data_IF_759559676953
#
_entry.id   IF_759559676953
#
_cell.length_a   1.000
_cell.length_b   1.000
_cell.length_c   1.000
_cell.angle_alpha   90.00
_cell.angle_beta   90.00
_cell.angle_gamma   90.00
#
_symmetry.space_group_name_H-M   'P 1'
#
loop_
_entity.id
_entity.type
_entity.pdbx_description
1 polymer ?
#
# COMPACT_ATOMS: atom_id res chain seq x y z
N UNK A 1 27.62 5.69 97.38
CA UNK A 1 28.04 7.44 97.48
C UNK A 1 26.44 7.72 97.77
N UNK A 2 26.28 8.07 98.66
CA UNK A 2 25.66 9.68 99.16
C UNK A 2 24.12 9.65 98.27
N UNK A 3 22.52 9.89 98.22
CA UNK A 3 22.05 10.43 99.69
C UNK A 3 20.63 10.67 99.30
N UNK A 4 19.70 10.22 100.35
CA UNK A 4 18.48 10.77 100.54
C UNK A 4 17.78 11.66 100.03
N UNK A 5 16.61 11.34 100.49
CA UNK A 5 15.51 12.36 100.04
C UNK A 5 14.11 11.66 100.50
N UNK A 6 13.38 12.11 101.94
CA UNK A 6 12.21 11.29 102.39
C UNK A 6 11.67 12.79 102.82
N UNK A 7 10.15 12.94 102.13
CA UNK A 7 9.01 13.43 103.30
C UNK A 7 7.65 13.04 102.28
N UNK A 8 6.97 12.16 102.62
CA UNK A 8 5.36 12.45 103.19
C UNK A 8 4.92 13.39 102.77
N UNK A 9 3.73 13.43 102.41
CA UNK A 9 2.03 14.17 103.03
C UNK A 9 1.08 13.25 102.96
N UNK A 10 0.06 12.84 104.38
CA UNK A 10 -1.36 12.52 104.21
C UNK A 10 -2.31 13.40 102.69
N UNK A 11 -3.25 13.32 102.63
CA UNK A 11 -4.27 12.83 102.82
C UNK A 11 -5.47 12.76 102.41
N UNK A 12 -6.76 12.22 102.20
CA UNK A 12 -8.25 12.47 101.96
C UNK A 12 -8.83 12.77 100.47
N UNK A 13 -9.69 11.32 100.39
CA UNK A 13 -10.83 11.54 100.29
C UNK A 13 -11.49 11.97 98.98
N UNK A 14 -12.56 11.75 98.28
CA UNK A 14 -13.71 10.25 98.99
C UNK A 14 -14.56 10.04 97.78
N UNK A 15 -15.35 9.30 97.97
CA UNK A 15 -16.48 8.84 96.69
C UNK A 15 -16.46 8.20 95.69
N UNK A 16 -16.92 6.84 95.07
CA UNK A 16 -17.59 6.18 95.71
C UNK A 16 -18.92 6.18 94.07
N UNK A 17 -19.22 4.65 94.17
CA UNK A 17 -20.00 4.22 93.28
C UNK A 17 -20.00 2.98 92.60
N UNK A 18 -20.91 2.31 93.03
CA UNK A 18 -20.42 0.39 92.62
C UNK A 18 -21.37 0.62 91.25
N UNK A 19 -20.99 -0.23 90.36
CA UNK A 19 -21.48 -1.06 88.91
C UNK A 19 -21.04 -2.71 88.68
N UNK A 20 -21.69 -3.42 88.84
CA UNK A 20 -22.35 -4.26 88.02
C UNK A 20 -20.49 -4.67 87.16
N UNK A 21 -20.34 -6.32 87.34
CA UNK A 21 -19.46 -7.26 86.17
C UNK A 21 -20.31 -7.79 85.57
N UNK A 22 -20.52 -7.46 84.31
CA UNK A 22 -21.50 -7.65 83.01
C UNK A 22 -20.51 -8.92 82.42
N UNK A 23 -19.99 -10.12 82.66
CA UNK A 23 -19.39 -11.11 81.79
C UNK A 23 -19.67 -11.10 80.07
N UNK A 24 -18.99 -10.76 79.48
CA UNK A 24 -18.88 -10.19 78.31
C UNK A 24 -18.15 -11.87 77.74
N UNK A 25 -19.27 -12.59 76.89
CA UNK A 25 -18.79 -13.83 76.32
C UNK A 25 -18.73 -13.09 75.13
N UNK A 26 -17.21 -13.57 74.73
CA UNK A 26 -17.21 -12.98 72.84
C UNK A 26 -17.72 -14.42 72.19
N UNK A 27 -19.11 -13.71 71.53
CA UNK A 27 -19.44 -14.63 70.56
C UNK A 27 -19.05 -14.35 69.31
N UNK A 28 -17.70 -14.51 69.34
CA UNK A 28 -17.07 -14.26 67.64
C UNK A 28 -18.28 -14.85 66.46
N UNK A 29 -19.15 -14.50 66.24
CA UNK A 29 -19.93 -14.24 65.36
C UNK A 29 -18.95 -15.30 63.92
N UNK A 30 -19.34 -16.60 63.68
CA UNK A 30 -18.76 -16.67 62.38
C UNK A 30 -19.37 -15.67 61.54
N UNK A 31 -18.65 -14.93 61.01
CA UNK A 31 -18.89 -14.64 59.51
C UNK A 31 -19.84 -15.39 58.78
N UNK A 32 -21.09 -15.04 58.36
CA UNK A 32 -21.86 -15.94 57.63
C UNK A 32 -21.29 -15.13 56.00
N UNK A 33 -20.46 -16.27 55.39
CA UNK A 33 -20.52 -16.41 54.10
C UNK A 33 -21.80 -16.56 53.63
N UNK A 34 -22.91 -15.63 53.23
CA UNK A 34 -24.00 -15.97 52.63
C UNK A 34 -23.16 -16.30 51.55
N UNK A 35 -23.75 -17.58 50.76
CA UNK A 35 -23.26 -18.31 49.63
C UNK A 35 -24.43 -17.69 48.40
N UNK A 36 -24.26 -16.13 48.27
CA UNK A 36 -25.05 -15.22 47.61
C UNK A 36 -24.14 -15.91 46.43
N UNK A 37 -24.89 -16.51 45.49
CA UNK A 37 -24.59 -16.88 44.17
C UNK A 37 -24.31 -15.89 43.07
N UNK A 38 -23.22 -15.95 42.35
CA UNK A 38 -22.62 -14.59 41.47
C UNK A 38 -24.09 -14.32 40.90
N UNK A 39 -24.69 -13.38 40.76
CA UNK A 39 -25.97 -12.59 40.01
C UNK A 39 -24.91 -11.96 38.79
N UNK A 40 -25.28 -12.23 37.65
CA UNK A 40 -24.59 -11.45 36.41
C UNK A 40 -26.15 -11.33 35.75
N UNK A 41 -26.41 -9.67 35.83
CA UNK A 41 -27.90 -8.95 34.68
C UNK A 41 -26.98 -8.53 33.96
N UNK A 42 -27.58 -9.42 32.54
CA UNK A 42 -27.09 -8.69 31.00
C UNK A 42 -28.00 -7.84 30.88
N UNK A 43 -27.51 -6.95 29.93
CA UNK A 43 -27.50 -5.83 29.34
C UNK A 43 -28.75 -6.11 28.05
N UNK A 44 -29.44 -5.06 27.64
CA UNK A 44 -30.28 -5.47 26.43
C UNK A 44 -29.58 -5.21 25.43
N UNK A 45 -28.53 -4.05 25.42
CA UNK A 45 -27.81 -3.31 24.05
C UNK A 45 -26.37 -2.83 24.37
N UNK A 46 -25.04 -3.24 24.00
CA UNK A 46 -23.75 -2.39 23.84
C UNK A 46 -23.58 -2.00 22.93
N UNK A 47 -22.63 -0.91 22.78
CA UNK A 47 -21.83 -0.80 21.85
C UNK A 47 -20.68 -0.82 22.08
N UNK A 48 -19.85 -1.89 21.48
CA UNK A 48 -18.08 -1.64 21.48
C UNK A 48 -17.47 -1.41 20.24
N UNK A 49 -16.16 -1.50 20.90
CA UNK A 49 -15.24 -0.77 19.70
C UNK A 49 -13.78 -1.97 19.64
N UNK A 50 -13.75 -2.02 20.31
CA UNK A 50 -12.84 -3.59 20.53
C UNK A 50 -12.79 -4.53 19.58
N UNK A 51 -12.03 -5.69 19.14
CA UNK A 51 -12.13 -6.91 19.23
C UNK A 51 -12.75 -8.05 19.75
N UNK A 52 -12.88 -7.84 21.03
CA UNK A 52 -13.09 -9.25 21.81
C UNK A 52 -14.16 -8.82 22.80
N UNK A 53 -15.18 -9.06 22.63
CA UNK A 53 -16.25 -8.79 24.46
C UNK A 53 -15.77 -9.67 25.71
N UNK A 54 -15.47 -8.77 26.21
CA UNK A 54 -15.61 -9.63 27.95
C UNK A 54 -17.14 -9.05 28.36
N UNK A 55 -16.98 -10.41 29.23
CA UNK A 55 -18.04 -10.21 30.27
C UNK A 55 -18.71 -8.72 30.83
N UNK A 56 -17.89 -8.20 31.22
CA UNK A 56 -18.26 -7.37 31.89
C UNK A 56 -19.06 -5.80 30.91
N UNK A 57 -18.58 -6.28 29.99
CA UNK A 57 -18.47 -5.50 28.59
C UNK A 57 -20.29 -5.24 28.12
N UNK A 58 -21.10 -6.91 28.50
CA UNK A 58 -22.71 -7.22 28.28
C UNK A 58 -23.09 -7.32 29.84
N UNK A 59 -22.58 -7.60 30.41
CA UNK A 59 -23.34 -7.72 32.22
C UNK A 59 -22.57 -7.46 32.87
N UNK A 60 -23.57 -6.80 34.27
CA UNK A 60 -22.89 -6.10 35.41
C UNK A 60 -23.02 -7.53 36.36
N UNK A 61 -21.67 -7.65 37.16
CA UNK A 61 -21.81 -9.01 38.01
C UNK A 61 -22.16 -8.59 39.69
N UNK A 62 -22.29 -8.86 40.36
CA UNK A 62 -22.54 -8.53 41.69
C UNK A 62 -22.70 -9.98 42.48
N UNK A 63 -22.46 -9.82 43.87
CA UNK A 63 -22.64 -11.28 45.03
C UNK A 63 -21.23 -11.38 45.37
N UNK A 64 -20.45 -11.72 45.16
CA UNK A 64 -18.95 -12.09 45.04
C UNK A 64 -17.92 -11.13 45.19
N UNK A 65 -16.47 -11.45 45.89
CA UNK A 65 -15.25 -10.56 46.26
C UNK A 65 -14.92 -10.08 45.15
N UNK A 66 -14.29 -8.44 45.10
CA UNK A 66 -13.65 -8.23 44.35
C UNK A 66 -13.05 -8.54 42.83
N UNK A 67 -12.06 -9.14 43.69
CA UNK A 67 -10.81 -9.94 42.66
C UNK A 67 -12.00 -11.19 41.98
N UNK A 68 -12.65 -11.64 42.54
CA UNK A 68 -13.56 -12.92 41.65
C UNK A 68 -14.45 -12.07 40.25
N UNK A 69 -14.85 -10.91 41.24
CA UNK A 69 -15.26 -10.32 39.86
C UNK A 69 -14.76 -9.76 39.06
N UNK A 70 -13.62 -9.22 38.98
CA UNK A 70 -12.48 -8.95 38.07
C UNK A 70 -12.36 -9.95 37.18
N UNK A 71 -11.53 -10.71 37.66
CA UNK A 71 -11.80 -12.35 37.14
C UNK A 71 -12.66 -12.71 36.42
N UNK A 72 -13.79 -12.61 36.41
CA UNK A 72 -15.00 -13.21 35.90
C UNK A 72 -15.41 -12.05 34.46
N UNK A 73 -15.54 -10.96 35.28
CA UNK A 73 -15.55 -9.65 33.86
C UNK A 73 -14.18 -9.76 32.97
N UNK A 74 -13.17 -10.04 33.33
CA UNK A 74 -12.19 -10.33 32.05
C UNK A 74 -11.99 -10.92 30.93
N UNK A 75 -13.36 -12.41 31.07
CA UNK A 75 -13.67 -13.41 30.75
C UNK A 75 -13.85 -12.71 29.07
N UNK A 76 -13.14 -13.29 27.52
CA UNK A 76 -13.76 -13.12 26.66
C UNK A 76 -14.46 -14.16 26.24
N UNK A 77 -16.03 -13.44 26.08
CA UNK A 77 -16.95 -14.19 25.80
C UNK A 77 -17.20 -14.42 24.47
N UNK A 78 -16.91 -13.26 23.01
CA UNK A 78 -16.94 -13.46 22.42
C UNK A 78 -16.33 -12.20 21.47
N UNK A 79 -16.05 -12.90 19.85
CA UNK A 79 -15.29 -11.86 19.09
C UNK A 79 -16.82 -10.91 18.77
N UNK A 80 -16.14 -9.45 18.79
CA UNK A 80 -16.58 -8.29 18.69
C UNK A 80 -17.28 -8.59 16.81
N UNK A 81 -18.43 -8.20 16.33
CA UNK A 81 -19.12 -8.15 15.00
C UNK A 81 -18.12 -7.10 14.40
N UNK A 82 -18.26 -7.08 12.78
CA UNK A 82 -17.65 -6.27 12.12
C UNK A 82 -18.32 -4.84 12.11
N UNK A 83 -17.36 -3.64 12.14
CA UNK A 83 -17.14 -2.60 12.14
C UNK A 83 -18.63 -2.45 11.58
N UNK A 84 -19.96 -1.68 12.33
CA UNK A 84 -21.36 -1.12 11.79
C UNK A 84 -21.88 -2.49 11.93
N UNK A 85 -21.67 -3.90 12.26
CA UNK A 85 -22.70 -4.75 12.40
C UNK A 85 -22.82 -5.14 13.53
N UNK A 86 -24.17 -6.22 13.52
CA UNK A 86 -24.44 -6.10 15.11
C UNK A 86 -24.35 -7.82 15.11
N UNK A 87 -24.49 -8.45 16.65
CA UNK A 87 -24.32 -9.97 16.60
C UNK A 87 -25.12 -9.79 18.51
N UNK A 88 -25.89 -10.64 18.47
CA UNK A 88 -26.91 -11.21 19.16
C UNK A 88 -25.58 -12.49 20.25
N UNK A 89 -25.65 -12.11 21.99
CA UNK A 89 -25.26 -13.12 22.26
C UNK A 89 -25.81 -13.50 23.34
N UNK A 90 -26.31 -14.62 23.14
CA UNK A 90 -27.50 -15.41 24.69
C UNK A 90 -26.90 -16.13 25.68
N UNK A 91 -28.05 -15.72 26.66
CA UNK A 91 -27.19 -16.85 27.73
C UNK A 91 -26.69 -18.06 28.06
N UNK A 92 -27.29 -19.08 27.00
CA UNK A 92 -26.41 -20.49 27.24
C UNK A 92 -24.86 -20.42 26.46
N UNK A 93 -24.67 -19.71 25.47
CA UNK A 93 -23.40 -19.08 24.92
C UNK A 93 -22.77 -18.51 26.29
N UNK A 94 -22.65 -17.86 26.24
CA UNK A 94 -22.11 -17.05 27.86
C UNK A 94 -21.80 -18.66 29.06
N UNK A 95 -22.99 -19.00 29.39
CA UNK A 95 -22.59 -20.13 30.19
C UNK A 95 -21.86 -21.00 29.61
N UNK A 96 -21.73 -21.50 28.59
CA UNK A 96 -20.62 -22.54 27.81
C UNK A 96 -19.38 -21.72 27.98
N UNK A 97 -19.31 -20.23 27.48
CA UNK A 97 -17.65 -19.56 27.36
C UNK A 97 -17.12 -19.60 29.02
N UNK A 98 -17.93 -19.37 29.93
CA UNK A 98 -17.65 -18.80 31.50
C UNK A 98 -17.21 -20.47 32.00
N UNK A 99 -17.97 -21.48 31.56
CA UNK A 99 -17.28 -23.00 32.30
C UNK A 99 -16.19 -23.28 31.34
N UNK A 100 -16.17 -22.81 30.08
CA UNK A 100 -14.57 -23.24 29.42
C UNK A 100 -13.48 -22.24 30.28
N UNK A 101 -14.00 -21.16 30.90
CA UNK A 101 -12.98 -20.41 31.90
C UNK A 101 -12.99 -20.77 33.26
N UNK A 102 -13.44 -22.06 33.64
CA UNK A 102 -13.59 -22.79 34.72
C UNK A 102 -13.62 -22.17 35.69
N UNK A 103 -15.50 -20.93 35.40
CA UNK A 103 -16.36 -20.76 36.50
C UNK A 103 -17.39 -21.57 36.57
N UNK A 104 -17.74 -21.66 37.48
CA UNK A 104 -19.12 -22.79 38.18
C UNK A 104 -20.36 -22.03 37.76
N UNK A 105 -20.83 -22.01 36.82
CA UNK A 105 -21.89 -21.72 36.59
C UNK A 105 -23.00 -22.09 37.16
N UNK A 106 -23.52 -23.26 37.93
CA UNK A 106 -24.77 -23.85 38.05
C UNK A 106 -24.97 -23.19 39.13
N UNK A 107 -24.06 -21.90 40.15
CA UNK A 107 -24.58 -21.52 41.33
C UNK A 107 -24.49 -20.35 40.66
N UNK A 108 -24.54 -19.84 39.75
CA UNK A 108 -25.23 -18.37 39.45
C UNK A 108 -26.23 -18.12 38.54
N UNK A 109 -26.72 -16.68 38.67
CA UNK A 109 -28.38 -16.43 38.75
C UNK A 109 -28.10 -15.54 37.54
N UNK A 110 -28.05 -15.69 36.20
CA UNK A 110 -28.75 -14.79 35.25
C UNK A 110 -30.16 -13.59 35.05
N UNK A 111 -29.86 -12.68 35.23
CA UNK A 111 -30.73 -11.92 35.30
C UNK A 111 -31.13 -11.25 33.98
N UNK A 112 -32.30 -10.39 33.59
CA UNK A 112 -32.06 -9.79 32.57
C UNK A 112 -32.84 -10.51 31.06
N UNK A 113 -32.64 -9.87 29.84
CA UNK A 113 -32.93 -10.56 28.49
C UNK A 113 -32.20 -11.67 28.56
N UNK A 114 -32.66 -12.55 27.18
CA UNK A 114 -32.19 -13.44 27.09
C UNK A 114 -30.75 -13.41 26.31
N UNK A 115 -30.88 -12.61 25.21
CA UNK A 115 -29.46 -12.31 24.59
C UNK A 115 -29.42 -10.93 24.86
N UNK A 116 -27.98 -10.54 24.51
CA UNK A 116 -27.60 -8.78 24.67
C UNK A 116 -26.99 -8.83 22.67
N UNK A 117 -27.90 -6.97 22.70
CA UNK A 117 -27.43 -6.98 20.99
C UNK A 117 -26.07 -6.25 21.11
N UNK A 118 -25.27 -7.06 20.36
CA UNK A 118 -23.81 -6.32 20.69
C UNK A 118 -23.73 -5.38 19.21
N UNK A 119 -23.39 -3.80 19.34
CA UNK A 119 -23.48 -3.39 17.56
C UNK A 119 -22.27 -2.98 18.08
N UNK A 120 -21.01 -3.21 16.78
CA UNK A 120 -19.87 -2.63 16.95
C UNK A 120 -19.72 -1.17 15.81
N UNK A 121 -19.52 -0.42 17.08
CA UNK A 121 -19.25 1.30 16.05
C UNK A 121 -18.36 1.31 15.22
N UNK A 122 -18.79 1.97 13.76
CA UNK A 122 -18.20 2.28 12.66
C UNK A 122 -17.61 3.55 12.46
N UNK A 123 -16.96 4.06 11.66
CA UNK A 123 -16.14 4.88 11.19
C UNK A 123 -16.90 5.56 9.59
N UNK A 124 -17.14 5.79 9.15
CA UNK A 124 -16.87 6.08 7.45
C UNK A 124 -15.69 6.44 6.78
N UNK A 125 -15.39 5.66 5.77
CA UNK A 125 -14.17 6.10 5.08
C UNK A 125 -14.69 7.86 4.42
N UNK A 126 -13.63 9.21 5.02
CA UNK A 126 -13.84 10.48 4.30
C UNK A 126 -13.05 10.40 3.01
N UNK A 127 -14.21 10.23 1.89
CA UNK A 127 -13.99 9.62 0.29
C UNK A 127 -13.31 10.80 -0.33
N UNK A 128 -13.77 12.30 0.21
CA UNK A 128 -12.74 13.67 -0.24
C UNK A 128 -11.26 13.44 -0.16
N UNK A 129 -11.13 13.17 1.38
CA UNK A 129 -9.62 13.09 1.63
C UNK A 129 -8.84 12.04 0.91
N UNK A 130 -9.17 10.45 1.09
CA UNK A 130 -8.49 9.71 0.12
C UNK A 130 -8.24 9.99 -1.33
N UNK A 131 -9.20 10.30 -2.35
CA UNK A 131 -9.24 11.04 -3.24
C UNK A 131 -8.00 12.37 -3.70
N UNK A 132 -8.12 13.54 -2.96
CA UNK A 132 -6.96 14.22 -2.77
C UNK A 132 -5.60 13.76 -2.82
N UNK A 133 -5.25 12.38 -1.63
CA UNK A 133 -4.16 12.26 -1.34
C UNK A 133 -4.08 10.93 -2.30
N UNK A 134 -4.92 10.36 -2.86
CA UNK A 134 -4.67 9.62 -4.10
C UNK A 134 -3.41 10.39 -5.48
N UNK A 135 -4.59 11.37 -5.49
CA UNK A 135 -4.01 12.63 -6.60
C UNK A 135 -2.75 12.93 -6.00
N UNK A 136 -2.34 13.30 -4.94
CA UNK A 136 -1.02 14.05 -4.43
C UNK A 136 0.02 12.67 -4.26
N UNK A 137 -0.27 11.76 -4.41
CA UNK A 137 0.54 10.09 -4.35
C UNK A 137 0.82 10.10 -5.60
N UNK A 138 -0.26 10.65 -6.74
CA UNK A 138 0.12 9.95 -7.84
C UNK A 138 1.25 11.46 -8.69
N UNK A 139 0.66 12.77 -8.66
CA UNK A 139 1.61 13.70 -8.76
C UNK A 139 3.09 13.71 -8.18
N UNK A 140 3.33 13.17 -7.48
CA UNK A 140 4.70 12.90 -6.57
C UNK A 140 5.51 11.77 -7.31
N UNK A 141 4.86 11.02 -7.58
CA UNK A 141 5.87 10.24 -8.17
C UNK A 141 5.59 9.94 -9.33
N UNK A 142 4.49 10.23 -10.37
CA UNK A 142 4.82 10.23 -12.14
C UNK A 142 5.85 10.76 -12.49
N UNK A 143 6.44 10.40 -13.83
CA UNK A 143 7.59 11.02 -14.62
C UNK A 143 7.30 11.93 -15.32
N UNK A 144 6.41 12.27 -15.59
CA UNK A 144 5.63 13.22 -16.03
C UNK A 144 4.90 14.70 -15.53
N UNK A 145 4.84 15.46 -16.56
CA UNK A 145 4.92 16.95 -15.94
C UNK A 145 3.72 17.36 -15.61
N UNK A 146 3.19 17.90 -14.25
CA UNK A 146 2.01 18.08 -13.47
C UNK A 146 1.19 18.96 -14.77
N UNK A 147 1.56 20.07 -15.42
CA UNK A 147 0.52 20.73 -16.62
C UNK A 147 0.56 19.68 -17.60
N UNK A 148 0.82 18.59 -17.87
CA UNK A 148 0.87 17.77 -19.16
C UNK A 148 -0.42 16.59 -18.69
N UNK A 149 -0.89 16.34 -17.45
CA UNK A 149 -1.53 15.04 -16.42
C UNK A 149 -2.77 15.67 -16.14
N UNK A 150 -3.66 14.81 -16.81
CA UNK A 150 -4.83 14.79 -16.26
C UNK A 150 -5.47 13.73 -15.64
N UNK A 151 -5.51 13.76 -14.13
CA UNK A 151 -5.69 12.64 -13.35
C UNK A 151 -7.46 12.44 -13.26
N UNK A 152 -8.45 11.49 -13.40
CA UNK A 152 -9.89 11.14 -13.87
C UNK A 152 -10.36 9.59 -12.99
N UNK A 153 -11.53 9.25 -12.74
CA UNK A 153 -11.88 8.45 -12.25
C UNK A 153 -11.39 7.76 -11.12
N UNK A 154 -11.18 8.73 -10.51
CA UNK A 154 -10.61 8.30 -8.94
C UNK A 154 -12.21 7.53 -8.52
N UNK A 155 -11.87 5.98 -7.98
CA UNK A 155 -12.72 4.90 -7.85
C UNK A 155 -12.33 3.55 -6.62
N UNK A 156 -13.33 3.69 -5.62
CA UNK A 156 -12.84 2.67 -4.75
C UNK A 156 -14.20 2.04 -3.81
N UNK A 157 -13.90 0.95 -3.34
CA UNK A 157 -15.49 0.77 -2.34
C UNK A 157 -15.25 1.51 -1.36
N UNK A 158 -16.63 2.05 -1.27
CA UNK A 158 -16.85 3.63 -0.64
C UNK A 158 -17.46 3.27 0.69
N UNK A 159 -18.29 2.08 0.30
CA UNK A 159 -19.11 0.94 1.59
C UNK A 159 -18.05 0.89 2.59
N UNK A 160 -16.86 1.02 2.45
CA UNK A 160 -16.17 0.40 3.73
C UNK A 160 -16.28 0.99 5.53
N UNK A 161 -16.77 0.12 6.30
CA UNK A 161 -16.25 0.47 7.66
C UNK A 161 -15.32 0.23 8.10
N UNK A 162 -15.13 0.89 8.96
CA UNK A 162 -13.96 0.78 9.76
C UNK A 162 -13.92 1.61 11.39
N UNK A 163 -13.17 0.74 12.26
CA UNK A 163 -13.28 0.71 13.30
C UNK A 163 -13.19 2.15 14.03
N UNK A 164 -13.83 2.72 14.86
CA UNK A 164 -13.43 4.13 15.30
C UNK A 164 -11.81 4.03 15.97
N UNK A 165 -11.19 5.63 15.52
CA UNK A 165 -10.10 5.52 16.09
C UNK A 165 -9.47 6.94 15.26
N UNK A 166 -8.02 7.19 15.10
CA UNK A 166 -7.50 7.63 14.06
C UNK A 166 -6.74 7.18 12.75
N UNK A 167 -7.98 7.67 12.13
CA UNK A 167 -7.12 6.97 10.58
C UNK A 167 -5.77 7.30 10.00
N UNK A 168 -5.01 6.36 9.59
CA UNK A 168 -3.95 6.97 8.47
C UNK A 168 -4.16 5.47 7.54
N UNK A 169 -3.26 6.20 6.60
CA UNK A 169 -3.20 5.14 5.40
C UNK A 169 -1.66 5.32 4.72
N UNK A 170 -1.53 4.54 3.62
CA UNK A 170 -0.81 4.19 2.52
C UNK A 170 -1.12 3.97 1.48
N UNK A 171 -0.60 4.68 0.44
CA UNK A 171 -0.89 4.62 -1.08
C UNK A 171 0.40 3.66 -1.71
N UNK A 172 0.54 3.11 -1.82
CA UNK A 172 1.59 1.80 -3.20
C UNK A 172 0.85 1.68 -4.21
N UNK A 173 1.70 2.12 -5.22
CA UNK A 173 1.62 1.59 -6.39
C UNK A 173 2.13 0.32 -6.99
N UNK A 174 1.59 -0.09 -8.12
CA UNK A 174 2.23 -1.57 -8.85
C UNK A 174 3.71 -1.62 -9.18
N UNK A 175 4.29 -2.63 -8.90
CA UNK A 175 5.34 -2.16 -9.67
C UNK A 175 5.87 -2.07 -11.15
N UNK A 176 6.79 -1.08 -11.28
CA UNK A 176 7.17 -0.66 -12.94
C UNK A 176 5.92 0.28 -13.79
N UNK A 177 4.92 1.12 -12.48
CA UNK A 177 3.82 1.76 -12.94
C UNK A 177 4.78 3.12 -13.61
N UNK A 178 3.67 3.37 -14.42
CA UNK A 178 4.08 4.79 -15.73
C UNK A 178 3.69 5.59 -15.75
N UNK A 179 2.93 5.46 -14.93
CA UNK A 179 0.94 6.27 -14.50
C UNK A 179 0.56 6.75 -16.03
N UNK A 180 0.57 5.68 -16.87
CA UNK A 180 -0.28 6.44 -17.76
C UNK A 180 -1.65 5.57 -18.74
N UNK A 181 -2.68 6.54 -18.19
CA UNK A 181 -3.72 4.75 -18.53
C UNK A 181 -4.46 4.71 -17.41
N UNK A 182 -4.81 3.61 -17.39
CA UNK A 182 -5.92 2.87 -16.63
C UNK A 182 -4.81 2.54 -15.18
N UNK A 183 -4.44 3.12 -14.11
CA UNK A 183 -3.93 2.86 -13.14
C UNK A 183 -4.24 2.16 -11.93
N UNK A 184 -3.81 1.43 -11.05
CA UNK A 184 -3.95 0.12 -10.05
C UNK A 184 -3.22 0.43 -9.05
N UNK A 185 -4.18 1.36 -7.61
CA UNK A 185 -2.80 1.68 -6.75
C UNK A 185 -3.88 0.98 -5.13
N UNK A 186 -2.89 0.36 -4.42
CA UNK A 186 -3.01 -0.04 -3.33
C UNK A 186 -3.23 0.90 -2.28
N UNK A 187 -4.20 0.94 -1.45
CA UNK A 187 -4.57 2.01 -0.11
C UNK A 187 -4.39 1.04 0.96
N UNK A 188 -3.62 1.12 1.72
CA UNK A 188 -3.48 0.30 3.11
C UNK A 188 -4.14 1.34 3.80
N UNK A 189 -5.04 1.20 4.76
CA UNK A 189 -5.90 1.31 5.66
C UNK A 189 -5.61 1.02 7.25
N UNK A 190 -5.35 2.44 8.07
CA UNK A 190 -4.69 1.86 9.39
C UNK A 190 -5.34 2.85 10.93
N UNK A 191 -6.00 2.04 11.79
CA UNK A 191 -6.95 2.68 13.17
C UNK A 191 -5.88 2.69 14.09
N UNK A 192 -5.28 3.98 14.17
CA UNK A 192 -4.29 3.58 15.44
C UNK A 192 -3.05 3.09 15.27
N UNK A 193 -2.71 2.98 14.29
CA UNK A 193 -1.48 2.62 13.60
C UNK A 193 -1.30 1.26 13.43
N UNK A 194 -3.01 -0.06 13.48
CA UNK A 194 -2.85 -0.87 13.13
C UNK A 194 -3.41 -1.34 11.87
N UNK A 195 -3.21 -1.94 10.98
CA UNK A 195 -3.44 -2.73 9.74
C UNK A 195 -4.87 -2.67 9.57
N UNK A 196 -6.11 -2.44 9.30
CA UNK A 196 -7.04 -2.97 9.41
C UNK A 196 -7.69 -3.56 7.91
N UNK A 197 -7.42 -2.74 6.53
CA UNK A 197 -7.82 -3.28 5.61
C UNK A 197 -7.23 -2.89 4.26
N UNK A 198 -6.63 -3.47 3.19
CA UNK A 198 -6.64 -3.16 1.36
C UNK A 198 -7.22 -3.03 1.08
N UNK A 199 -7.51 -2.17 0.38
CA UNK A 199 -8.25 -1.41 -0.77
C UNK A 199 -7.84 -1.00 -2.14
N UNK A 200 -8.12 -1.72 -3.15
CA UNK A 200 -7.70 -1.33 -4.61
C UNK A 200 -8.59 0.03 -5.13
N UNK A 201 -7.26 0.82 -5.47
CA UNK A 201 -7.90 2.23 -5.87
C UNK A 201 -7.52 2.15 -7.99
N UNK A 202 -8.74 2.40 -8.47
CA UNK A 202 -8.52 2.66 -9.91
C UNK A 202 -8.25 4.18 -10.09
N UNK A 203 -7.67 4.65 -11.16
CA UNK A 203 -8.17 5.93 -11.78
C UNK A 203 -7.22 5.93 -13.11
N UNK A 204 -7.90 6.87 -13.79
CA UNK A 204 -7.14 7.08 -14.92
C UNK A 204 -6.58 8.05 -15.31
N UNK A 205 -5.14 7.82 -15.56
CA UNK A 205 -4.01 8.85 -15.85
C UNK A 205 -4.23 9.04 -17.53
N UNK A 206 -4.40 10.46 -17.86
CA UNK A 206 -4.10 10.90 -19.58
C UNK A 206 -3.11 12.00 -19.43
N UNK A 207 -2.17 11.81 -20.53
CA UNK A 207 -0.85 12.57 -20.64
C UNK A 207 -0.96 13.04 -22.05
N UNK A 208 -1.12 15.23 -21.99
CA UNK A 208 -0.26 14.85 -23.04
C UNK A 208 0.69 15.23 -23.43
N UNK A 209 1.14 15.06 -24.62
CA UNK A 209 2.54 14.89 -24.68
C UNK A 209 3.03 15.29 -26.33
N UNK A 210 3.66 16.34 -26.87
CA UNK A 210 4.46 16.54 -27.93
C UNK A 210 4.75 15.13 -28.72
N UNK A 211 4.34 14.73 -29.72
CA UNK A 211 4.11 13.75 -30.82
C UNK A 211 4.90 14.35 -32.32
N UNK A 212 5.59 13.47 -33.22
CA UNK A 212 5.68 13.72 -34.46
C UNK A 212 4.76 13.48 -34.82
N UNK A 213 4.27 14.22 -36.16
CA UNK A 213 3.30 13.67 -37.10
C UNK A 213 3.93 14.06 -38.72
N UNK A 214 2.95 13.35 -39.52
CA UNK A 214 4.00 13.44 -40.84
C UNK A 214 2.91 14.58 -41.64
N UNK A 215 3.33 15.43 -41.79
CA UNK A 215 2.06 16.50 -42.86
C UNK A 215 2.35 16.35 -44.34
N UNK A 216 2.96 15.71 -45.02
CA UNK A 216 3.41 14.90 -46.62
C UNK A 216 3.18 13.47 -46.74
N UNK A 217 2.83 13.35 -47.62
CA UNK A 217 3.26 11.59 -47.44
C UNK A 217 4.24 11.48 -47.94
N UNK A 218 4.71 10.22 -47.09
CA UNK A 218 6.22 9.80 -46.85
C UNK A 218 6.49 8.50 -47.96
N UNK A 219 6.68 8.29 -49.19
CA UNK A 219 6.94 6.69 -49.84
C UNK A 219 7.92 6.29 -49.28
N UNK A 220 8.18 4.65 -49.15
CA UNK A 220 9.45 3.77 -48.42
C UNK A 220 10.21 3.81 -49.18
N UNK A 221 11.27 4.21 -48.00
CA UNK A 221 12.72 4.55 -48.43
C UNK A 221 13.08 6.34 -48.81
N UNK A 222 11.84 6.96 -48.75
CA UNK A 222 12.33 8.23 -48.35
C UNK A 222 13.29 8.95 -47.57
N UNK A 223 13.77 9.57 -47.72
CA UNK A 223 14.25 10.06 -46.56
C UNK A 223 13.48 11.02 -46.11
N UNK A 224 13.23 11.65 -44.74
CA UNK A 224 12.64 12.43 -43.55
C UNK A 224 13.25 13.81 -43.22
N UNK A 225 12.74 14.97 -43.81
CA UNK A 225 13.51 16.06 -43.90
C UNK A 225 12.32 17.01 -43.08
N UNK A 226 12.53 17.92 -42.03
CA UNK A 226 11.88 18.79 -41.46
C UNK A 226 10.75 18.89 -42.45
N UNK A 227 10.85 19.35 -43.65
CA UNK A 227 9.57 20.11 -44.01
C UNK A 227 8.45 19.15 -43.75
N UNK A 228 8.57 17.57 -44.34
CA UNK A 228 7.52 16.64 -43.95
C UNK A 228 6.88 16.57 -42.15
N UNK A 229 7.53 17.10 -41.19
CA UNK A 229 6.88 16.87 -40.04
C UNK A 229 6.61 17.94 -39.63
N UNK A 230 5.76 17.55 -38.13
CA UNK A 230 5.29 18.63 -37.27
C UNK A 230 4.92 17.99 -36.02
N UNK A 231 4.98 18.73 -34.99
CA UNK A 231 4.62 18.67 -33.70
C UNK A 231 3.34 19.08 -33.20
N UNK A 232 2.66 17.61 -33.07
CA UNK A 232 1.26 18.12 -31.82
C UNK A 232 1.17 17.23 -30.94
N UNK A 233 0.50 18.09 -29.99
CA UNK A 233 -0.08 17.65 -28.60
C UNK A 233 -0.87 16.53 -28.86
N UNK A 234 -0.72 15.39 -28.35
CA UNK A 234 -1.90 14.51 -28.32
C UNK A 234 -1.76 13.57 -26.89
N UNK A 235 -2.84 12.80 -26.55
CA UNK A 235 -3.10 12.40 -25.23
C UNK A 235 -1.78 10.72 -25.65
N UNK A 236 -1.42 10.65 -24.96
CA UNK A 236 -0.27 9.16 -25.35
C UNK A 236 -1.30 7.96 -24.67
N UNK A 237 -1.92 7.47 -24.07
CA UNK A 237 -3.12 6.69 -23.86
C UNK A 237 -3.70 6.05 -25.80
N UNK A 238 -3.83 6.87 -26.32
CA UNK A 238 -4.17 6.08 -27.46
C UNK A 238 -3.14 6.07 -28.82
N UNK A 239 -2.21 6.24 -28.26
CA UNK A 239 -1.37 6.49 -29.50
C UNK A 239 0.07 5.05 -29.05
N UNK A 240 0.63 4.23 -29.49
CA UNK A 240 1.47 3.24 -29.65
C UNK A 240 2.61 3.92 -28.56
N UNK A 241 3.09 2.92 -27.71
CA UNK A 241 4.27 2.87 -27.12
C UNK A 241 5.98 3.86 -27.81
N UNK A 242 6.09 3.13 -29.14
CA UNK A 242 7.16 3.11 -29.59
C UNK A 242 7.08 4.96 -30.45
N UNK A 243 5.81 5.71 -29.95
CA UNK A 243 5.95 7.16 -30.75
C UNK A 243 6.94 7.87 -30.57
N UNK A 244 7.10 8.21 -30.99
CA UNK A 244 8.32 9.36 -31.68
C UNK A 244 7.88 11.00 -31.13
N UNK A 245 8.68 11.28 -29.82
CA UNK A 245 8.06 12.53 -29.24
C UNK A 245 8.71 13.54 -29.75
N UNK A 246 10.17 13.58 -30.71
CA UNK A 246 10.80 14.87 -30.87
C UNK A 246 11.21 14.67 -32.28
N UNK A 247 11.35 15.71 -33.32
CA UNK A 247 11.96 15.49 -34.64
C UNK A 247 12.83 15.28 -34.95
N UNK A 248 14.14 15.74 -34.31
CA UNK A 248 15.52 15.08 -34.03
C UNK A 248 15.73 13.83 -33.91
N UNK A 249 14.50 13.06 -33.63
CA UNK A 249 15.06 11.45 -33.70
C UNK A 249 14.67 10.95 -34.91
N UNK A 250 13.79 11.48 -35.68
CA UNK A 250 13.11 10.85 -37.21
C UNK A 250 14.21 11.93 -38.48
N UNK A 251 14.68 12.87 -37.66
CA UNK A 251 15.06 13.82 -38.61
C UNK A 251 16.36 12.43 -39.69
N UNK A 252 16.57 12.72 -40.82
CA UNK A 252 18.12 11.67 -41.20
C UNK A 252 17.53 10.90 -41.00
N UNK A 253 16.65 10.15 -40.59
CA UNK A 253 15.99 8.48 -40.90
C UNK A 253 15.35 8.48 -42.67
N UNK A 254 15.06 7.13 -42.55
CA UNK A 254 14.10 6.90 -43.85
C UNK A 254 13.03 5.91 -43.54
N UNK A 255 11.36 6.56 -44.15
CA UNK A 255 10.52 5.49 -43.70
C UNK A 255 10.91 4.03 -44.23
N UNK A 256 10.41 3.07 -43.40
CA UNK A 256 10.13 2.20 -43.81
C UNK A 256 9.10 0.96 -44.82
N UNK A 257 8.01 2.07 -44.79
CA UNK A 257 7.06 2.17 -45.71
C UNK A 257 6.61 3.39 -45.54
N UNK A 258 5.32 3.09 -46.78
CA UNK A 258 4.34 4.35 -46.29
C UNK A 258 3.76 5.14 -45.55
N UNK A 259 3.72 6.09 -45.05
CA UNK A 259 3.27 6.95 -44.55
C UNK A 259 2.66 8.01 -45.17
N UNK A 260 1.08 7.98 -44.28
CA UNK A 260 0.49 9.47 -44.52
C UNK A 260 0.36 10.61 -43.62
N UNK A 261 -0.09 11.48 -44.76
CA UNK A 261 0.01 12.97 -43.62
C UNK A 261 -1.32 12.57 -42.67
N UNK A 262 -0.81 13.42 -41.31
CA UNK A 262 -1.75 13.27 -40.20
C UNK A 262 -1.15 11.66 -39.27
N UNK A 263 -0.53 10.82 -40.03
CA UNK A 263 -0.11 10.09 -39.11
C UNK A 263 0.95 9.95 -38.05
N UNK A 264 0.87 10.06 -36.91
CA UNK A 264 1.71 10.07 -35.39
C UNK A 264 3.36 9.28 -35.85
N UNK A 265 4.41 9.69 -36.05
CA UNK A 265 5.32 8.50 -36.40
C UNK A 265 6.17 8.16 -35.28
N UNK A 266 5.71 6.41 -35.69
CA UNK A 266 6.83 5.68 -34.52
C UNK A 266 7.77 5.06 -34.99
N UNK A 267 9.08 4.69 -33.94
CA UNK A 267 10.20 4.21 -34.06
C UNK A 267 10.09 2.91 -35.27
N UNK A 268 9.01 2.05 -35.36
CA UNK A 268 9.40 0.87 -36.55
C UNK A 268 8.73 1.67 -37.96
N UNK A 269 8.19 2.92 -37.92
CA UNK A 269 8.18 3.19 -39.38
C UNK A 269 9.35 3.79 -39.79
N UNK A 270 10.70 4.60 -39.02
CA UNK A 270 11.79 5.00 -39.66
C UNK A 270 12.95 4.10 -39.21
N UNK A 271 13.96 4.39 -39.77
CA UNK A 271 14.77 3.56 -39.57
C UNK A 271 16.35 4.41 -40.71
N UNK A 272 17.93 3.84 -40.04
CA UNK A 272 18.45 4.88 -40.32
C UNK A 272 18.55 4.31 -41.87
N UNK A 273 18.99 5.23 -42.62
CA UNK A 273 19.91 5.08 -44.32
C UNK A 273 20.96 4.00 -44.13
N UNK A 274 21.34 3.05 -44.82
CA UNK A 274 22.23 2.73 -45.21
C UNK A 274 23.62 3.41 -45.85
N UNK A 275 24.67 3.06 -44.61
CA UNK A 275 25.75 3.64 -44.84
C UNK A 275 26.96 3.29 -46.24
N UNK A 276 26.67 1.97 -46.36
CA UNK A 276 26.82 1.22 -47.73
C UNK A 276 26.06 1.12 -48.25
N UNK A 277 25.98 0.81 -49.70
CA UNK A 277 24.89 -0.26 -50.50
C UNK A 277 25.86 -1.14 -51.21
N UNK A 278 24.95 -1.79 -51.44
CA UNK A 278 25.74 -2.87 -52.91
C UNK A 278 26.20 -2.19 -54.03
N UNK A 279 28.11 -2.60 -54.78
CA UNK A 279 28.59 -2.19 -55.59
C UNK A 279 29.41 -0.84 -55.17
N UNK A 280 28.95 -0.60 -53.65
CA UNK A 280 30.18 0.48 -53.34
C UNK A 280 31.59 0.14 -52.65
N UNK A 281 32.64 1.09 -53.19
CA UNK A 281 33.32 0.80 -52.81
C UNK A 281 34.23 1.53 -51.48
N UNK A 282 34.41 0.83 -50.49
CA UNK A 282 34.64 1.04 -49.16
C UNK A 282 36.07 0.78 -48.71
N UNK A 283 36.89 1.58 -47.85
CA UNK A 283 37.56 1.29 -46.93
C UNK A 283 37.68 -0.12 -46.34
N UNK A 284 38.33 -0.90 -46.11
CA UNK A 284 38.75 -1.65 -45.35
C UNK A 284 39.51 -1.57 -44.74
N UNK A 285 39.56 -1.61 -42.88
CA UNK A 285 39.98 -1.31 -41.58
C UNK A 285 40.56 -2.53 -40.82
N UNK A 286 41.65 -2.70 -40.71
CA UNK A 286 42.08 -4.01 -40.29
C UNK A 286 42.67 -3.53 -38.90
N UNK A 287 42.68 -3.74 -37.43
CA UNK A 287 43.32 -3.25 -36.77
C UNK A 287 44.12 -4.21 -36.37
N UNK A 288 45.20 -4.60 -35.99
CA UNK A 288 45.70 -5.97 -35.20
C UNK A 288 47.37 -5.62 -34.16
N UNK A 289 46.76 -5.24 -33.19
CA UNK A 289 47.57 -4.69 -32.13
C UNK A 289 48.04 -3.10 -32.39
N UNK A 290 48.96 -2.51 -32.37
CA UNK A 290 49.59 -1.73 -32.89
C UNK A 290 49.32 -1.33 -34.21
N UNK A 291 49.31 -1.92 -35.00
CA UNK A 291 49.19 -2.12 -36.67
C UNK A 291 47.50 -2.04 -37.16
N UNK A 292 47.50 -0.95 -38.01
CA UNK A 292 46.22 -0.28 -38.80
C UNK A 292 46.54 -0.75 -40.58
N UNK A 293 45.97 -2.01 -40.72
CA UNK A 293 46.03 -2.19 -42.41
C UNK A 293 44.41 -1.99 -42.95
N UNK A 294 45.24 -0.79 -44.08
CA UNK A 294 44.17 -0.44 -44.95
C UNK A 294 43.61 -1.17 -46.16
N UNK A 295 42.89 -1.80 -46.94
CA UNK A 295 42.13 -1.97 -47.96
C UNK A 295 41.76 -1.70 -49.20
N UNK A 296 40.85 -1.50 -50.30
CA UNK A 296 39.80 -1.30 -50.56
C UNK A 296 39.20 -2.73 -50.83
N UNK A 297 37.82 -2.30 -50.70
CA UNK A 297 36.72 -3.41 -51.42
C UNK A 297 35.39 -2.87 -51.91
N UNK A 298 35.00 -3.85 -52.29
CA UNK A 298 33.40 -4.13 -52.96
C UNK A 298 32.39 -4.24 -52.35
N UNK A 299 31.62 -3.65 -51.91
CA UNK A 299 30.21 -4.26 -50.78
C UNK A 299 29.56 -5.26 -51.52
N UNK A 300 29.14 -6.20 -50.65
CA UNK A 300 28.08 -7.11 -51.46
C UNK A 300 26.25 -7.04 -51.09
N UNK A 301 26.34 -6.27 -50.11
CA UNK A 301 24.93 -5.97 -49.39
C UNK A 301 24.78 -4.76 -48.88
N UNK A 302 24.30 -3.97 -48.94
CA UNK A 302 23.79 -2.65 -47.92
C UNK A 302 24.21 -3.16 -46.41
N UNK A 303 24.53 -1.83 -46.02
CA UNK A 303 24.61 -1.95 -44.17
C UNK A 303 24.35 -0.43 -43.62
N UNK A 304 23.93 -0.37 -42.74
CA UNK A 304 24.09 0.77 -41.66
C UNK A 304 25.08 0.42 -40.78
N UNK A 305 25.47 1.79 -40.11
CA UNK A 305 26.48 1.42 -38.92
C UNK A 305 26.91 0.59 -37.99
N UNK A 306 27.08 0.16 -37.70
CA UNK A 306 27.28 -1.33 -36.86
C UNK A 306 27.00 -2.32 -37.26
N UNK A 307 26.83 -2.27 -38.54
CA UNK A 307 26.09 -3.70 -39.22
C UNK A 307 27.61 -4.78 -39.94
N UNK A 308 27.04 -6.26 -40.01
CA UNK A 308 28.26 -6.99 -40.54
C UNK A 308 28.02 -6.84 -41.86
N UNK A 309 28.76 -6.59 -43.21
CA UNK A 309 28.40 -6.71 -44.34
C UNK A 309 29.37 -7.53 -45.73
N UNK A 310 28.99 -8.60 -46.36
CA UNK A 310 30.17 -8.99 -46.85
C UNK A 310 31.01 -8.47 -48.16
N UNK A 311 31.79 -8.01 -47.96
CA UNK A 311 33.15 -7.34 -48.95
C UNK A 311 34.11 -8.06 -49.27
N UNK A 312 33.95 -7.94 -51.18
CA UNK A 312 35.34 -8.53 -51.80
C UNK A 312 36.49 -7.12 -51.58
N UNK A 313 37.45 -8.23 -51.02
CA UNK A 313 38.63 -7.21 -51.17
C UNK A 313 39.15 -7.39 -52.92
N UNK A 314 39.40 -5.69 -53.22
CA UNK A 314 39.37 -5.62 -54.68
C UNK A 314 40.87 -6.17 -54.89
N UNK A 315 42.01 -6.74 -54.28
CA UNK A 315 43.55 -6.74 -54.87
C UNK A 315 43.17 -8.60 -54.54
N UNK A 316 42.90 -8.77 -53.38
CA UNK A 316 43.24 -10.58 -53.28
C UNK A 316 41.93 -11.59 -53.83
N UNK A 317 40.87 -10.66 -54.28
CA UNK A 317 39.67 -10.94 -54.72
C UNK A 317 38.81 -12.35 -53.19
N UNK A 318 38.74 -11.79 -52.66
CA UNK A 318 38.99 -13.05 -51.07
C UNK A 318 37.60 -11.83 -50.90
N UNK A 319 36.47 -12.70 -49.69
CA UNK A 319 35.24 -12.36 -49.27
C UNK A 319 35.46 -12.20 -48.27
N UNK A 320 35.12 -11.01 -47.10
CA UNK A 320 35.64 -10.67 -45.95
C UNK A 320 34.25 -10.12 -45.32
N UNK A 321 33.91 -10.27 -43.73
CA UNK A 321 32.94 -9.82 -43.64
C UNK A 321 33.49 -8.83 -42.37
N UNK A 322 32.97 -7.41 -42.71
CA UNK A 322 33.49 -6.39 -42.18
C UNK A 322 32.51 -5.61 -41.35
N UNK A 323 32.51 -4.60 -40.64
CA UNK A 323 31.59 -4.03 -39.69
C UNK A 323 31.73 -2.61 -40.43
N UNK A 324 30.10 -1.94 -40.53
CA UNK A 324 30.51 -1.06 -41.09
C UNK A 324 30.17 0.33 -39.93
N UNK A 325 31.56 1.19 -40.20
CA UNK A 325 31.94 2.26 -39.09
C UNK A 325 31.88 3.35 -39.34
N UNK A 326 31.48 3.80 -40.82
CA UNK A 326 31.21 4.53 -41.29
C UNK A 326 30.74 5.04 -42.79
N UNK A 327 30.29 6.19 -43.10
CA UNK A 327 29.87 6.35 -44.71
C UNK A 327 31.19 5.92 -45.53
N UNK A 328 31.32 4.73 -46.63
CA UNK A 328 32.43 4.47 -47.33
C UNK A 328 33.37 3.43 -46.77
N UNK A 329 32.96 3.39 -45.08
CA UNK A 329 34.30 2.49 -44.48
C UNK A 329 33.85 1.61 -43.85
N UNK A 330 34.75 0.20 -43.44
CA UNK A 330 34.53 -0.84 -42.59
C UNK A 330 35.80 -1.65 -42.14
N UNK A 331 34.67 -1.87 -41.06
CA UNK A 331 36.07 -2.41 -40.21
C UNK A 331 36.22 -4.36 -39.72
N UNK A 332 37.84 -4.59 -39.67
CA UNK A 332 37.71 -5.98 -39.43
C UNK A 332 37.96 -6.32 -38.14
N UNK A 333 36.89 -6.88 -37.31
CA UNK A 333 37.53 -7.17 -35.95
C UNK A 333 38.62 -8.76 -36.17
N UNK A 334 39.97 -9.06 -35.51
CA UNK A 334 40.02 -9.85 -35.47
C UNK A 334 40.16 -10.65 -33.99
#
# INVERSE_FOLDING_TARGET
MRANGIQRYHCTRELGVCLILMFVVFLSSPAAFSSDGICLTLKAAVAVDQAAIRLSDIATLTGASEMQLKTLGATVVARSPQPGQIRFVGIDYIRIRLKQAGADTASMIFKGPQDVRITRQAAKLPIRRIERAVETAIRSRMPWKNEDVTISGITFDETIHLPTGKLSYRIVPNRNEDYLGRTILALHLFVDGEPVRKVWVNATISVMADVVTAIRPLGKHQHIELADLSVERRDLVELPSDTVSRIEDALGNRATRMIYPGSVLQSSMISSPPLVKRGDIVKIIANIGSMTITATGMVKQQGRKGEMVRVVNTDSRRIITARVTGPGAVAVDF
#
